data_IF_754126035834
#
_entry.id   IF_754126035834
#
_cell.length_a   1.000
_cell.length_b   1.000
_cell.length_c   1.000
_cell.angle_alpha   90.00
_cell.angle_beta   90.00
_cell.angle_gamma   90.00
#
_symmetry.space_group_name_H-M   'P 1'
#
loop_
_entity.id
_entity.type
_entity.pdbx_description
1 polymer ?
#
# COMPACT_ATOMS: atom_id res chain seq x y z
N UNK A 1 9.46 -14.58 9.87
CA UNK A 1 8.89 -13.52 8.96
C UNK A 1 9.58 -12.12 9.48
N UNK A 2 10.25 -11.13 8.40
CA UNK A 2 10.61 -10.38 9.02
C UNK A 2 10.36 -9.28 8.57
N UNK A 3 9.91 -8.07 10.19
CA UNK A 3 8.87 -7.23 9.65
C UNK A 3 9.27 -5.86 8.92
N UNK A 4 10.63 -6.36 8.48
CA UNK A 4 11.31 -4.82 7.42
C UNK A 4 11.04 -5.25 6.07
N UNK A 5 10.13 -6.20 5.95
CA UNK A 5 9.43 -6.44 4.16
C UNK A 5 7.81 -6.37 4.14
N UNK A 6 7.14 -5.63 5.46
CA UNK A 6 5.50 -5.41 5.30
C UNK A 6 5.43 -4.02 4.85
N UNK A 7 4.28 -4.12 3.79
CA UNK A 7 3.78 -2.54 3.72
C UNK A 7 2.01 -2.81 4.10
N UNK A 8 1.92 -1.48 4.42
CA UNK A 8 0.47 -1.08 4.98
C UNK A 8 0.35 -0.30 3.76
N UNK A 9 -1.15 -0.30 2.69
CA UNK A 9 -1.25 0.70 1.93
C UNK A 9 -2.72 0.64 2.14
N UNK A 10 -3.76 1.80 1.19
CA UNK A 10 -5.06 1.91 0.82
C UNK A 10 -4.95 1.29 -0.87
N UNK A 11 -5.44 0.65 -1.00
CA UNK A 11 -5.88 0.54 -2.39
C UNK A 11 -6.93 1.92 -3.12
N UNK A 12 -6.58 2.95 -4.09
CA UNK A 12 -6.81 3.82 -4.46
C UNK A 12 -7.00 3.39 -6.14
N UNK A 13 -7.81 3.90 -7.22
CA UNK A 13 -8.30 3.97 -8.41
C UNK A 13 -7.26 2.66 -8.82
N UNK A 14 -7.04 1.54 -8.60
CA UNK A 14 -6.45 0.61 -8.41
C UNK A 14 -4.45 -0.10 -8.25
N UNK A 15 -4.46 1.93 -7.41
CA UNK A 15 -3.42 1.71 -7.20
C UNK A 15 -3.03 1.24 -5.76
N UNK A 16 -1.56 0.41 -5.68
CA UNK A 16 -1.64 0.25 -3.67
C UNK A 16 -0.46 1.27 -3.41
N UNK A 17 -1.25 2.75 -2.49
CA UNK A 17 -1.08 3.84 -2.02
C UNK A 17 -0.25 3.34 -0.15
N UNK A 18 1.02 3.81 -0.04
CA UNK A 18 1.73 3.12 1.03
C UNK A 18 1.41 4.30 2.24
N UNK A 19 0.94 3.65 3.03
CA UNK A 19 0.76 4.39 4.91
C UNK A 19 2.12 4.10 5.80
N UNK A 20 2.57 2.58 5.52
CA UNK A 20 3.86 2.15 6.25
C UNK A 20 4.35 1.51 5.16
N UNK A 21 6.21 1.66 5.38
CA UNK A 21 6.80 2.43 6.20
C UNK A 21 6.28 4.19 6.02
N UNK A 22 6.06 4.74 7.17
CA UNK A 22 5.89 6.29 6.97
C UNK A 22 7.09 7.07 6.43
N UNK A 23 8.27 6.52 6.47
CA UNK A 23 9.51 6.97 5.35
C UNK A 23 8.75 7.13 3.89
N UNK A 24 8.19 6.15 3.54
CA UNK A 24 7.57 6.58 2.10
C UNK A 24 5.87 6.43 1.88
N UNK A 25 5.32 7.05 3.01
CA UNK A 25 3.94 7.17 2.84
C UNK A 25 3.58 7.99 2.11
N UNK A 26 2.35 7.91 1.07
CA UNK A 26 1.96 8.92 0.38
C UNK A 26 2.49 8.31 -0.99
N UNK A 27 3.39 7.76 -1.29
CA UNK A 27 3.59 6.95 -2.38
C UNK A 27 2.72 5.83 -3.42
N UNK A 28 2.74 5.90 -4.64
CA UNK A 28 2.17 4.72 -5.03
C UNK A 28 3.09 3.38 -5.36
N UNK A 29 2.74 2.15 -5.02
CA UNK A 29 3.43 1.33 -5.48
C UNK A 29 2.77 -0.15 -6.44
N UNK A 30 3.72 -0.14 -7.54
CA UNK A 30 2.96 -1.69 -8.17
C UNK A 30 3.44 -3.32 -7.64
N UNK A 31 2.34 -4.13 -7.37
CA UNK A 31 2.52 -5.36 -6.86
C UNK A 31 2.97 -6.55 -7.66
N UNK A 32 4.30 -7.22 -7.88
CA UNK A 32 4.31 -8.40 -8.81
C UNK A 32 4.66 -9.75 -7.60
N UNK A 33 4.03 -10.78 -7.91
CA UNK A 33 4.23 -11.72 -7.35
C UNK A 33 5.80 -12.88 -7.58
N UNK A 34 6.22 -12.01 -8.63
CA UNK A 34 7.16 -12.62 -9.06
C UNK A 34 9.01 -12.27 -8.49
N UNK A 35 10.05 -13.05 -7.97
CA UNK A 35 11.24 -13.27 -7.83
C UNK A 35 12.10 -12.01 -7.96
N UNK A 36 12.16 -11.05 -6.92
CA UNK A 36 13.24 -10.18 -7.47
C UNK A 36 14.33 -10.54 -8.17
N UNK A 37 14.83 -10.50 -9.46
CA UNK A 37 15.71 -10.73 -10.28
C UNK A 37 15.40 -11.83 -11.51
N UNK A 38 14.15 -11.92 -11.28
CA UNK A 38 13.69 -13.17 -12.62
C UNK A 38 14.02 -12.09 -14.14
N UNK A 39 14.01 -12.91 -15.36
CA UNK A 39 14.46 -12.32 -16.30
C UNK A 39 13.31 -11.63 -16.87
N UNK A 40 11.78 -11.93 -16.12
CA UNK A 40 10.91 -11.59 -17.28
C UNK A 40 10.35 -10.28 -16.13
N UNK A 41 10.04 -9.79 -17.64
CA UNK A 41 8.92 -8.16 -16.71
C UNK A 41 7.80 -7.93 -15.86
N UNK A 42 8.02 -7.36 -14.76
CA UNK A 42 7.30 -7.76 -13.51
C UNK A 42 6.04 -7.83 -13.85
N UNK A 43 5.25 -7.01 -15.21
CA UNK A 43 4.18 -6.96 -15.31
C UNK A 43 3.31 -8.25 -15.73
N UNK A 44 4.46 -9.20 -15.77
CA UNK A 44 3.37 -10.68 -16.45
C UNK A 44 2.84 -11.53 -15.37
N UNK A 45 3.25 -10.32 -14.03
CA UNK A 45 2.59 -11.45 -12.66
C UNK A 45 2.14 -9.93 -11.76
N UNK A 46 1.60 -9.32 -12.63
CA UNK A 46 1.39 -8.16 -11.60
C UNK A 46 -0.23 -8.43 -10.89
N UNK A 47 -0.02 -8.07 -9.74
CA UNK A 47 -1.24 -8.64 -8.57
C UNK A 47 -2.33 -7.65 -9.13
N UNK A 48 -3.49 -7.61 -9.57
CA UNK A 48 -4.80 -7.03 -9.72
C UNK A 48 -5.10 -6.38 -8.31
N UNK A 49 -5.65 -5.14 -8.36
CA UNK A 49 -6.29 -4.60 -7.41
C UNK A 49 -7.70 -4.32 -6.65
N UNK A 50 -8.23 -4.23 -8.21
CA UNK A 50 -9.49 -3.68 -8.53
C UNK A 50 -10.81 -4.59 -7.54
N UNK A 51 -10.15 -5.97 -6.81
CA UNK A 51 -10.97 -6.39 -6.14
C UNK A 51 -11.11 -5.75 -4.34
N UNK A 52 -9.88 -4.99 -4.09
CA UNK A 52 -9.25 -4.33 -2.73
C UNK A 52 -9.45 -2.47 -3.00
N UNK A 53 -10.16 -2.10 -3.89
CA UNK A 53 -10.28 -1.11 -4.14
C UNK A 53 -11.19 -0.13 -3.14
N UNK A 54 -10.93 1.22 -2.25
CA UNK A 54 -11.05 1.41 -1.06
C UNK A 54 -10.45 0.84 0.13
N UNK A 55 -10.35 -0.20 0.03
CA UNK A 55 -9.72 -1.16 1.49
C UNK A 55 -8.30 -0.95 1.74
N UNK A 56 -7.82 -1.03 2.86
CA UNK A 56 -6.52 -1.38 3.76
C UNK A 56 -5.66 -2.72 3.31
N UNK A 57 -4.80 -2.19 2.84
CA UNK A 57 -4.38 -4.30 2.99
C UNK A 57 -3.03 -4.07 3.14
N UNK A 58 -2.15 -5.30 4.01
CA UNK A 58 -1.03 -5.58 4.10
C UNK A 58 -0.53 -6.49 3.54
N UNK A 59 0.74 -6.08 2.99
CA UNK A 59 0.98 -6.65 1.84
C UNK A 59 2.78 -7.31 2.87
N UNK A 60 3.18 -7.95 2.04
CA UNK A 60 4.66 -8.81 2.11
C UNK A 60 5.57 -8.48 0.95
N UNK A 61 7.10 -8.31 0.67
CA UNK A 61 7.70 -8.09 0.09
C UNK A 61 9.10 -7.58 -0.14
N UNK A 62 9.12 -7.25 -1.28
CA UNK A 62 10.63 -7.00 -1.35
C UNK A 62 10.48 -5.21 -2.17
N UNK A 63 10.34 -4.13 -1.51
CA UNK A 63 10.67 -3.08 -2.55
C UNK A 63 11.80 -2.80 -3.39
N UNK A 64 11.19 -2.26 -4.48
CA UNK A 64 12.53 -2.06 -4.96
C UNK A 64 12.04 -0.87 -6.36
N UNK A 65 12.33 0.23 -6.74
CA UNK A 65 11.83 1.26 -7.85
C UNK A 65 10.63 1.59 -7.19
N UNK A 66 9.59 1.23 -8.16
CA UNK A 66 8.27 1.55 -7.98
C UNK A 66 7.19 -0.12 -7.51
N UNK A 67 8.04 -0.86 -7.65
CA UNK A 67 7.28 -2.45 -7.17
C UNK A 67 7.54 -2.88 -6.12
N UNK A 68 6.94 -3.50 -5.53
CA UNK A 68 7.00 -4.41 -4.75
C UNK A 68 7.23 -6.20 -4.76
N UNK A 69 8.06 -6.51 -5.16
CA UNK A 69 8.45 -7.88 -5.31
C UNK A 69 8.15 -9.01 -4.36
N UNK A 70 7.75 -10.14 -5.21
CA UNK A 70 7.33 -11.17 -4.48
C UNK A 70 6.08 -11.17 -3.25
N UNK A 71 5.37 -9.94 -3.72
CA UNK A 71 4.29 -9.67 -3.13
C UNK A 71 3.37 -10.91 -2.75
N UNK A 72 3.10 -11.01 -1.47
CA UNK A 72 2.00 -11.90 -0.67
C UNK A 72 1.20 -10.86 0.16
N UNK A 73 -0.29 -10.89 -0.19
CA UNK A 73 -1.28 -10.02 0.12
C UNK A 73 -1.42 -11.38 1.61
N UNK A 74 -1.17 -10.22 3.06
CA UNK A 74 -1.21 -10.86 4.27
C UNK A 74 -2.74 -10.63 4.88
N UNK A 75 -3.43 -9.57 4.44
CA UNK A 75 -4.55 -9.18 5.08
C UNK A 75 -4.72 -8.06 4.79
N UNK A 76 -6.44 -7.81 4.30
CA UNK A 76 -7.60 -6.81 4.15
C UNK A 76 -8.33 -6.78 5.00
N UNK A 77 -7.99 -5.08 5.63
CA UNK A 77 -8.92 -4.73 6.25
C UNK A 77 -10.25 -4.39 6.07
N UNK A 78 -11.39 -4.74 6.96
CA UNK A 78 -12.84 -4.45 6.82
C UNK A 78 -13.11 -2.84 7.04
N UNK A 79 -14.64 -2.67 6.14
CA UNK A 79 -14.98 -1.47 6.02
C UNK A 79 -14.87 -0.42 7.16
N UNK A 80 -14.96 -1.28 8.31
CA UNK A 80 -14.60 -0.27 9.34
C UNK A 80 -13.47 0.43 10.06
N UNK A 81 -12.46 -0.41 10.06
CA UNK A 81 -11.16 -0.39 10.10
C UNK A 81 -11.04 0.54 9.08
N UNK A 82 -10.85 0.56 8.02
CA UNK A 82 -10.44 1.49 6.99
C UNK A 82 -11.17 2.47 7.14
N UNK A 83 -12.95 3.03 7.29
CA UNK A 83 -13.63 4.14 7.48
C UNK A 83 -12.51 4.97 9.00
N UNK A 84 -12.17 4.44 9.79
CA UNK A 84 -11.82 4.73 11.12
C UNK A 84 -10.41 5.41 10.82
N UNK A 85 -9.37 4.61 9.74
CA UNK A 85 -8.19 5.29 9.54
C UNK A 85 -8.30 6.80 8.25
N UNK A 86 -9.10 6.42 7.28
CA UNK A 86 -9.58 7.25 6.68
C UNK A 86 -9.76 8.44 7.45
N UNK A 87 -10.45 8.50 8.86
CA UNK A 87 -10.75 10.03 9.42
C UNK A 87 -9.37 10.44 9.48
N UNK A 88 -8.83 9.23 10.95
CA UNK A 88 -7.85 10.11 11.42
C UNK A 88 -6.63 10.38 10.48
N UNK A 89 -6.70 10.16 8.91
CA UNK A 89 -5.75 10.63 7.98
C UNK A 89 -6.04 11.98 7.70
N UNK A 90 -7.78 11.83 7.20
CA UNK A 90 -8.55 13.24 7.06
C UNK A 90 -8.15 14.50 8.45
N UNK A 91 -8.30 14.30 9.50
CA UNK A 91 -7.89 15.02 10.63
C UNK A 91 -6.44 15.50 10.84
N UNK A 92 -5.50 14.93 10.24
CA UNK A 92 -3.98 15.37 10.24
C UNK A 92 -3.87 15.97 9.55
N UNK A 93 -4.50 16.13 8.26
CA UNK A 93 -4.76 17.04 6.90
C UNK A 93 -5.30 18.60 7.26
N UNK A 94 -5.48 19.11 8.47
CA UNK A 94 -6.32 20.32 8.48
C UNK A 94 -5.16 20.87 9.18
N UNK A 95 -4.52 22.22 8.16
CA UNK A 95 -3.86 23.20 9.13
C UNK A 95 -4.87 23.68 10.11
N UNK A 96 -4.33 24.19 11.14
CA UNK A 96 -4.66 25.14 12.55
C UNK A 96 -4.81 26.35 11.27
N UNK A 97 -6.69 26.77 11.17
CA UNK A 97 -6.54 27.62 10.73
C UNK A 97 -6.41 28.46 12.26
N UNK A 98 -5.52 28.84 12.03
CA UNK A 98 -4.98 30.24 12.91
C UNK A 98 -5.43 30.91 12.40
N UNK A 99 -6.84 31.67 13.47
CA UNK A 99 -7.42 32.87 13.53
C UNK A 99 -6.42 34.05 14.03
N UNK A 100 -6.37 34.69 13.47
CA UNK A 100 -5.69 36.38 13.77
C UNK A 100 -6.32 37.04 15.07
#
# INVERSE_FOLDING_TARGET
>A
MNPNNQYLGKVEGGHFKLLLPVSEAGTCRRLTSMAMKAEQPPELQELHLDEYEGRLVMVSGHADAEWIWSAEMLEVAGLILTAVVDLLLEEAVKPEVMVY
#
